data_IF_871146572667
#
_entry.id   IF_871146572667
#
_cell.length_a   1.000
_cell.length_b   1.000
_cell.length_c   1.000
_cell.angle_alpha   90.00
_cell.angle_beta   90.00
_cell.angle_gamma   90.00
#
_symmetry.space_group_name_H-M   'P 1'
#
loop_
_entity.id
_entity.type
_entity.pdbx_description
1 polymer ?
#
# COMPACT_ATOMS: atom_id res chain seq x y z
N UNK A 1 -12.12 3.85 -11.82
CA UNK A 1 -12.28 4.80 -11.47
C UNK A 1 -10.89 6.05 -12.31
N UNK A 2 -10.95 6.89 -13.19
CA UNK A 2 -9.83 7.69 -13.75
C UNK A 2 -9.61 8.80 -12.56
N UNK A 3 -9.15 9.73 -12.44
CA UNK A 3 -8.38 10.49 -11.64
C UNK A 3 -8.83 11.76 -11.91
N UNK A 4 -8.89 11.90 -13.52
CA UNK A 4 -10.12 13.51 -13.73
C UNK A 4 -11.67 13.28 -12.76
N UNK A 5 -12.17 11.91 -12.96
CA UNK A 5 -13.53 12.13 -11.94
C UNK A 5 -13.33 12.18 -10.47
N UNK A 6 -12.16 12.43 -9.98
CA UNK A 6 -12.16 12.86 -8.45
C UNK A 6 -12.03 14.23 -8.30
N UNK A 7 -11.69 14.96 -9.32
CA UNK A 7 -11.26 16.66 -8.93
C UNK A 7 -12.66 17.20 -8.93
N UNK A 8 -12.37 18.16 -7.87
CA UNK A 8 -13.77 19.37 -7.39
C UNK A 8 -13.11 20.66 -8.37
N UNK A 9 -14.26 21.52 -8.88
CA UNK A 9 -13.93 22.65 -9.11
C UNK A 9 -12.56 23.51 -8.54
N UNK A 10 -12.51 22.97 -7.15
CA UNK A 10 -11.36 23.84 -6.81
C UNK A 10 -9.99 23.43 -7.14
N UNK A 11 -10.20 22.28 -7.64
CA UNK A 11 -8.55 21.63 -8.45
C UNK A 11 -8.04 20.72 -6.79
N UNK A 12 -8.80 20.03 -6.44
CA UNK A 12 -8.39 19.25 -5.41
C UNK A 12 -9.08 18.18 -5.41
N UNK A 13 -8.48 16.91 -4.94
CA UNK A 13 -9.13 15.52 -5.07
C UNK A 13 -10.27 15.06 -3.88
N UNK A 14 -11.69 14.48 -4.50
CA UNK A 14 -12.70 14.24 -3.47
C UNK A 14 -12.34 13.13 -2.51
N UNK A 15 -12.21 13.10 -1.61
CA UNK A 15 -11.91 11.95 -0.98
C UNK A 15 -13.27 11.49 -0.54
N UNK A 16 -14.55 11.74 -0.59
CA UNK A 16 -15.88 11.05 -0.68
C UNK A 16 -16.33 10.64 -1.85
N UNK A 17 -15.49 11.21 -3.34
CA UNK A 17 -15.84 10.45 -4.57
C UNK A 17 -15.25 9.17 -4.79
N UNK A 18 -13.81 9.29 -3.71
CA UNK A 18 -13.16 8.36 -3.57
C UNK A 18 -13.57 7.09 -3.59
N UNK A 19 -13.89 7.06 -1.94
CA UNK A 19 -14.34 6.02 -1.08
C UNK A 19 -15.99 5.45 -1.47
N UNK A 20 -16.89 6.16 -1.93
CA UNK A 20 -18.20 6.21 -2.35
C UNK A 20 -18.05 4.82 -2.72
N UNK A 21 -17.59 4.48 -4.18
CA UNK A 21 -17.94 3.48 -4.60
C UNK A 21 -17.17 1.89 -3.51
N UNK A 22 -16.26 2.18 -2.76
CA UNK A 22 -16.18 1.34 -1.46
C UNK A 22 -16.82 1.03 -0.18
N UNK A 23 -17.60 2.33 -0.18
CA UNK A 23 -18.53 2.53 0.86
C UNK A 23 -20.12 1.52 0.86
N UNK A 24 -20.25 1.67 -0.32
CA UNK A 24 -21.57 1.41 -1.07
C UNK A 24 -21.48 -0.54 -0.89
N UNK A 25 -20.41 -1.28 -0.91
CA UNK A 25 -19.73 -2.36 -0.93
C UNK A 25 -20.13 -2.98 0.07
N UNK A 26 -20.75 -3.94 -0.40
CA UNK A 26 -21.32 -4.46 1.49
C UNK A 26 -20.44 -5.92 1.58
N UNK A 27 -19.65 -6.04 0.99
CA UNK A 27 -18.59 -7.27 1.50
C UNK A 27 -17.51 -6.89 1.81
N UNK A 28 -17.71 -5.30 1.59
CA UNK A 28 -16.30 -4.93 2.44
C UNK A 28 -16.53 -4.61 4.10
N UNK A 29 -16.13 -4.72 5.27
CA UNK A 29 -15.93 -3.60 6.39
C UNK A 29 -15.49 -3.16 6.40
N UNK A 30 -15.74 -1.90 6.43
CA UNK A 30 -15.25 -0.33 6.56
C UNK A 30 -14.76 -0.16 7.59
N UNK A 31 -14.28 0.86 8.50
CA UNK A 31 -13.63 1.55 9.71
C UNK A 31 -13.12 2.96 8.90
N UNK A 32 -13.43 3.78 9.63
CA UNK A 32 -12.80 5.37 9.68
C UNK A 32 -12.41 5.58 10.90
N UNK A 33 -11.48 5.38 11.09
CA UNK A 33 -10.35 5.37 11.71
C UNK A 33 -9.13 6.69 12.60
N UNK A 34 -9.18 6.93 13.44
CA UNK A 34 -9.63 8.10 14.49
C UNK A 34 -10.27 9.23 13.92
N UNK A 35 -10.02 10.26 14.58
CA UNK A 35 -10.84 11.91 13.88
C UNK A 35 -9.62 12.81 14.26
N UNK A 36 -9.33 13.66 13.34
CA UNK A 36 -9.05 14.54 13.62
C UNK A 36 -9.15 15.84 12.53
N UNK A 37 -8.77 16.61 12.88
CA UNK A 37 -9.12 18.30 12.88
C UNK A 37 -7.97 19.11 12.09
N UNK A 38 -7.96 19.28 10.85
CA UNK A 38 -6.93 19.86 9.91
C UNK A 38 -7.73 21.33 9.27
N UNK A 39 -7.79 22.50 9.85
CA UNK A 39 -7.97 23.99 8.93
C UNK A 39 -9.70 23.40 8.91
N UNK A 40 -10.28 23.51 9.80
CA UNK A 40 -11.25 23.34 10.33
C UNK A 40 -12.51 22.45 9.43
N UNK A 41 -11.74 21.19 9.21
CA UNK A 41 -12.28 19.83 8.19
C UNK A 41 -11.65 19.06 9.05
N UNK A 42 -12.79 17.65 9.48
CA UNK A 42 -12.53 16.72 9.81
C UNK A 42 -12.26 15.54 9.09
N UNK A 43 -10.97 15.09 9.73
CA UNK A 43 -10.71 13.57 8.57
C UNK A 43 -10.82 12.70 9.40
N UNK A 44 -10.64 11.14 9.06
CA UNK A 44 -9.99 10.01 9.50
C UNK A 44 -8.85 9.40 8.43
N UNK A 45 -8.72 7.87 8.78
CA UNK A 45 -7.97 7.16 7.83
C UNK A 45 -8.82 5.94 7.74
N UNK A 46 -9.79 5.83 6.47
CA UNK A 46 -10.17 4.38 6.12
C UNK A 46 -9.82 2.99 5.95
N UNK A 47 -10.28 2.71 6.67
CA UNK A 47 -9.70 0.73 6.75
C UNK A 47 -10.87 0.05 6.10
N UNK A 48 -10.73 -0.78 5.29
CA UNK A 48 -11.28 -1.39 4.41
C UNK A 48 -11.00 -3.30 4.79
N UNK A 49 -11.76 -3.59 5.32
CA UNK A 49 -11.34 -5.41 5.83
C UNK A 49 -11.66 -6.31 4.61
N UNK A 50 -11.20 -6.93 4.02
CA UNK A 50 -11.46 -8.75 3.33
C UNK A 50 -11.12 -9.66 3.75
N UNK A 51 -11.83 -10.59 3.91
CA UNK A 51 -11.50 -11.74 4.54
C UNK A 51 -11.85 -12.89 2.94
N UNK A 52 -10.89 -13.21 2.72
CA UNK A 52 -11.08 -14.67 2.12
C UNK A 52 -11.66 -15.69 2.47
N UNK A 53 -11.80 -16.80 1.51
CA UNK A 53 -12.51 -17.76 2.07
C UNK A 53 -11.12 -18.82 2.42
N UNK A 54 -12.13 -20.01 3.38
CA UNK A 54 -10.94 -21.35 3.52
C UNK A 54 -10.27 -21.12 4.54
N UNK A 55 -10.00 -20.20 6.08
CA UNK A 55 -9.27 -19.76 6.68
C UNK A 55 -10.21 -19.82 8.03
N UNK A 56 -10.44 -20.70 9.01
CA UNK A 56 -10.14 -20.21 10.22
C UNK A 56 -9.16 -19.32 10.83
N UNK A 57 -8.42 -19.11 10.71
CA UNK A 57 -6.96 -18.16 11.45
C UNK A 57 -6.43 -17.91 10.06
N UNK A 58 -6.72 -16.81 9.58
CA UNK A 58 -6.12 -16.36 8.39
C UNK A 58 -5.06 -15.59 8.81
N UNK A 59 -3.96 -15.31 7.43
CA UNK A 59 -3.05 -14.79 7.25
C UNK A 59 -3.39 -13.39 6.81
N UNK A 60 -2.70 -12.58 8.22
CA UNK A 60 -2.88 -11.14 7.70
C UNK A 60 -1.91 -10.49 7.57
N UNK A 61 -2.35 -9.20 6.37
CA UNK A 61 -1.81 -8.50 5.23
C UNK A 61 -1.95 -7.40 5.38
N UNK A 62 -1.28 -6.07 6.10
CA UNK A 62 -1.53 -4.44 5.46
C UNK A 62 -1.50 -4.68 4.23
N UNK A 63 -2.58 -3.73 3.72
CA UNK A 63 -1.67 -3.01 2.44
C UNK A 63 -2.27 -1.79 2.42
N UNK A 64 -0.84 -0.87 2.33
CA UNK A 64 -1.19 0.70 2.69
C UNK A 64 -0.84 1.46 0.99
N UNK A 65 -1.55 3.07 0.85
CA UNK A 65 -1.64 3.54 -0.24
C UNK A 65 -1.25 4.72 0.53
N UNK A 66 -0.59 5.76 -0.83
CA UNK A 66 -1.39 7.26 -0.31
C UNK A 66 -0.83 7.71 0.72
N UNK A 67 0.61 7.53 1.17
CA UNK A 67 1.38 8.09 2.79
C UNK A 67 1.62 9.40 2.18
N UNK A 68 1.99 9.46 0.79
CA UNK A 68 2.09 10.51 -0.53
C UNK A 68 1.00 10.92 -1.01
N UNK A 69 0.29 12.33 -0.26
CA UNK A 69 -0.98 12.18 -0.87
C UNK A 69 -0.83 12.61 -2.74
N UNK A 70 0.19 13.25 -2.95
CA UNK A 70 0.47 13.36 -4.54
C UNK A 70 0.47 12.17 -5.51
N UNK A 71 0.43 10.81 -4.88
CA UNK A 71 0.95 9.39 -5.11
C UNK A 71 -0.22 8.54 -5.10
N UNK A 72 -1.55 9.10 -6.22
CA UNK A 72 -3.22 8.62 -6.35
C UNK A 72 -2.98 7.05 -6.73
N UNK A 73 -1.98 6.96 -7.47
CA UNK A 73 -1.98 5.82 -8.32
C UNK A 73 -1.88 4.00 -7.04
N UNK A 74 -1.38 4.22 -6.20
CA UNK A 74 -1.47 3.36 -5.30
C UNK A 74 -3.17 3.24 -4.74
N UNK A 75 -2.88 4.50 -4.12
CA UNK A 75 -4.86 4.68 -3.67
C UNK A 75 -5.75 3.58 -4.88
N UNK A 76 -5.82 4.25 -5.83
CA UNK A 76 -6.88 3.62 -7.35
C UNK A 76 -6.30 2.12 -7.16
N UNK A 77 -5.30 1.36 -7.32
CA UNK A 77 -5.14 -0.01 -7.07
C UNK A 77 -5.47 -0.31 -6.13
N UNK A 78 -5.69 -0.13 -4.77
CA UNK A 78 -6.07 -0.71 -3.98
C UNK A 78 -7.69 -0.57 -3.78
N UNK A 79 -8.34 0.29 -4.72
CA UNK A 79 -9.61 0.59 -4.63
C UNK A 79 -9.91 -0.80 -5.71
N UNK A 80 -9.16 -0.81 -6.84
CA UNK A 80 -9.42 -1.83 -7.75
C UNK A 80 -9.81 -2.79 -7.37
N UNK A 81 -7.96 -3.45 -6.61
CA UNK A 81 -7.94 -5.14 -6.34
C UNK A 81 -9.06 -5.14 -4.84
N UNK A 82 -9.74 -4.31 -4.22
CA UNK A 82 -10.56 -4.60 -3.33
C UNK A 82 -12.34 -5.15 -4.22
N UNK A 83 -12.25 -4.03 -5.05
CA UNK A 83 -13.39 -4.65 -6.38
C UNK A 83 -13.33 -5.71 -6.78
N UNK A 84 -12.25 -6.22 -7.09
CA UNK A 84 -11.98 -7.68 -8.02
C UNK A 84 -11.92 -8.68 -6.89
N UNK A 85 -11.45 -8.28 -5.46
CA UNK A 85 -11.49 -9.40 -4.40
C UNK A 85 -13.00 -9.82 -4.42
N UNK A 86 -14.01 -8.53 -3.97
CA UNK A 86 -15.10 -9.20 -3.91
C UNK A 86 -16.26 -9.75 -5.42
N UNK A 87 -15.60 -9.40 -6.62
CA UNK A 87 -15.89 -10.65 -7.39
C UNK A 87 -15.13 -11.81 -7.67
N UNK A 88 -13.53 -11.78 -7.08
CA UNK A 88 -13.27 -13.24 -7.31
C UNK A 88 -12.43 -13.43 -5.49
N UNK A 89 -13.24 -14.06 -4.83
CA UNK A 89 -12.77 -14.00 -3.44
C UNK A 89 -11.92 -14.86 -3.17
N UNK A 90 -11.47 -16.04 -3.99
CA UNK A 90 -10.47 -16.82 -4.14
C UNK A 90 -8.79 -16.19 -4.62
N UNK A 91 -8.92 -14.56 -4.49
CA UNK A 91 -7.80 -14.34 -5.30
C UNK A 91 -7.37 -13.88 -3.70
N UNK A 92 -8.30 -13.88 -2.22
CA UNK A 92 -7.69 -13.67 -1.21
C UNK A 92 -7.85 -14.68 -0.12
N UNK A 93 -8.04 -16.31 -1.03
CA UNK A 93 -7.84 -17.31 -0.22
C UNK A 93 -7.20 -17.86 0.90
N UNK A 94 -7.53 -17.60 2.25
CA UNK A 94 -6.20 -17.88 3.78
C UNK A 94 -6.04 -16.44 4.14
N UNK A 95 -6.77 -15.38 3.31
CA UNK A 95 -6.33 -14.16 3.88
C UNK A 95 -6.95 -13.19 4.63
N UNK A 96 -7.02 -12.82 5.51
CA UNK A 96 -7.29 -11.64 6.10
C UNK A 96 -6.64 -9.82 5.60
N UNK A 97 -7.03 -9.71 4.83
CA UNK A 97 -6.63 -8.46 4.11
C UNK A 97 -6.77 -7.18 4.84
N UNK A 98 -6.40 -6.30 5.37
CA UNK A 98 -6.44 -4.95 5.90
C UNK A 98 -6.13 -3.61 5.02
N UNK A 99 -6.82 -2.97 4.67
CA UNK A 99 -6.44 -2.29 3.60
C UNK A 99 -6.94 -0.74 3.39
N UNK A 100 -5.76 0.05 3.51
CA UNK A 100 -5.67 1.82 3.86
C UNK A 100 -5.19 2.42 2.91
N UNK A 101 -6.64 2.60 2.09
CA UNK A 101 -6.23 3.15 0.25
C UNK A 101 -5.83 5.08 0.49
N UNK A 102 -5.96 5.47 1.51
CA UNK A 102 -5.84 6.62 1.61
C UNK A 102 -4.52 7.01 3.69
N UNK A 103 -3.35 6.91 3.57
CA UNK A 103 -2.96 7.00 4.84
C UNK A 103 -2.93 8.38 5.24
N UNK A 104 -2.45 9.32 4.12
CA UNK A 104 -2.44 10.56 3.77
C UNK A 104 -3.82 11.66 3.61
N UNK A 105 -5.08 11.83 3.85
CA UNK A 105 -6.55 11.99 3.54
C UNK A 105 -5.89 13.76 3.43
N UNK A 106 -5.39 14.67 4.07
CA UNK A 106 -4.98 15.41 3.87
C UNK A 106 -3.87 16.37 2.67
N UNK A 107 -2.89 15.39 2.35
CA UNK A 107 -2.23 15.34 1.11
C UNK A 107 -2.80 14.79 -0.04
N UNK A 108 -3.68 13.45 -0.20
CA UNK A 108 -4.34 13.72 -1.01
C UNK A 108 -5.16 13.90 -1.83
N UNK A 109 -6.09 15.12 -0.69
CA UNK A 109 -6.91 15.79 -1.23
C UNK A 109 -6.29 16.99 -1.67
N UNK A 110 -5.36 17.32 -1.31
CA UNK A 110 -4.61 18.79 -1.70
C UNK A 110 -3.70 18.37 -2.59
N UNK A 111 -3.33 17.26 -3.06
CA UNK A 111 -2.59 16.87 -4.07
C UNK A 111 -1.27 17.68 -3.67
N UNK A 112 -0.96 16.80 -2.56
CA UNK A 112 0.86 17.20 -2.21
C UNK A 112 1.11 15.84 -1.26
N UNK A 113 2.50 15.70 -1.38
CA UNK A 113 3.63 14.74 -1.11
C UNK A 113 3.05 14.57 0.28
N UNK A 114 3.42 16.10 1.38
CA UNK A 114 3.04 16.32 2.51
C UNK A 114 1.87 16.26 3.33
N UNK A 115 1.65 15.82 4.32
CA UNK A 115 0.16 16.36 4.93
C UNK A 115 0.42 17.85 5.15
N UNK A 116 -1.09 18.59 5.21
CA UNK A 116 -1.82 19.61 5.32
C UNK A 116 -1.00 20.26 6.12
N UNK A 117 -0.17 19.69 7.46
CA UNK A 117 0.52 20.47 8.27
C UNK A 117 2.13 20.39 7.80
N UNK A 118 2.09 20.31 6.67
CA UNK A 118 3.65 20.08 5.95
C UNK A 118 4.52 19.37 6.49
N UNK A 119 4.16 17.90 6.61
CA UNK A 119 5.30 16.90 7.19
C UNK A 119 4.98 16.22 5.95
N UNK A 120 6.38 15.59 5.47
CA UNK A 120 6.40 14.03 5.06
C UNK A 120 6.17 13.10 5.74
N UNK A 121 4.87 12.16 5.69
CA UNK A 121 4.27 11.37 7.23
C UNK A 121 5.55 9.95 6.96
N UNK A 122 5.59 10.01 6.04
CA UNK A 122 6.79 8.60 5.36
C UNK A 122 8.03 8.74 5.87
N UNK A 123 8.46 9.75 6.66
CA UNK A 123 9.62 10.15 7.82
C UNK A 123 9.31 10.30 9.06
N UNK A 124 8.05 9.76 9.76
CA UNK A 124 7.69 9.87 10.81
C UNK A 124 7.41 9.23 11.64
N UNK A 125 7.73 7.75 11.43
CA UNK A 125 7.20 6.33 12.05
C UNK A 125 7.61 6.38 12.81
N UNK A 126 7.76 5.81 13.65
CA UNK A 126 8.22 5.55 14.99
C UNK A 126 9.66 6.70 15.73
N UNK A 127 8.89 7.66 15.68
CA UNK A 127 9.89 8.86 15.99
C UNK A 127 8.84 10.10 17.01
N UNK A 128 8.30 9.32 17.91
CA UNK A 128 7.23 9.67 18.61
C UNK A 128 6.74 11.12 17.71
N UNK A 129 6.14 10.78 16.85
CA UNK A 129 5.63 11.84 16.31
C UNK A 129 3.98 12.46 16.56
N UNK A 130 3.91 13.60 16.27
CA UNK A 130 2.23 14.15 16.50
C UNK A 130 1.62 14.37 15.47
N UNK A 131 1.89 13.68 14.64
CA UNK A 131 1.01 13.77 12.90
C UNK A 131 0.05 12.57 13.48
N UNK A 132 -1.79 12.75 13.74
CA UNK A 132 -2.21 11.70 13.97
C UNK A 132 -2.67 11.15 12.93
N UNK A 133 -2.24 11.04 11.49
CA UNK A 133 -2.40 9.96 10.41
C UNK A 133 -1.12 8.89 10.95
N UNK A 134 0.03 8.80 11.38
CA UNK A 134 1.04 8.41 11.71
C UNK A 134 0.66 7.75 13.03
N UNK A 135 0.24 8.21 14.02
CA UNK A 135 -0.32 7.95 15.44
C UNK A 135 -1.31 6.47 15.35
N UNK A 136 -2.32 6.94 14.40
CA UNK A 136 -3.29 6.13 13.99
C UNK A 136 -2.92 4.87 13.04
N UNK A 137 -2.16 4.69 12.34
CA UNK A 137 -1.10 3.69 11.70
C UNK A 137 -0.17 3.30 12.10
N UNK A 138 0.80 4.10 13.29
CA UNK A 138 1.38 3.37 14.24
C UNK A 138 0.77 2.45 15.22
N UNK A 139 -1.21 2.84 15.85
CA UNK A 139 -1.51 2.03 16.59
C UNK A 139 -1.86 0.53 15.44
N UNK A 140 -2.59 0.83 14.52
CA UNK A 140 -2.86 -0.44 13.50
C UNK A 140 -1.48 -1.43 13.35
N UNK A 141 -0.16 -0.88 12.89
CA UNK A 141 0.49 -1.61 12.80
C UNK A 141 1.40 -2.48 14.36
N UNK A 142 1.05 -1.96 15.05
CA UNK A 142 1.11 -3.09 16.54
C UNK A 142 0.19 -4.08 16.69
N UNK A 143 -1.29 -3.67 16.85
CA UNK A 143 -2.38 -4.48 17.31
C UNK A 143 -2.92 -5.20 16.35
N UNK A 144 -2.50 -4.80 14.75
CA UNK A 144 -3.05 -6.05 13.98
C UNK A 144 -2.36 -6.99 13.53
N UNK A 145 -1.10 -7.38 14.15
CA UNK A 145 -0.39 -8.16 14.24
C UNK A 145 -0.08 -8.71 12.52
N UNK A 146 0.13 -8.18 11.72
CA UNK A 146 0.88 -8.67 10.02
C UNK A 146 1.49 -9.57 10.27
N UNK A 147 1.13 -10.85 9.34
CA UNK A 147 2.35 -11.43 8.54
C UNK A 147 3.06 -10.88 7.43
N UNK A 148 2.58 -9.76 6.99
CA UNK A 148 2.92 -8.92 5.93
C UNK A 148 2.33 -7.46 5.76
N UNK A 149 3.08 -6.47 5.29
CA UNK A 149 3.02 -5.22 5.07
C UNK A 149 3.51 -4.77 3.72
N UNK A 150 2.85 -4.37 2.72
CA UNK A 150 2.89 -4.26 1.64
C UNK A 150 2.32 -2.47 0.71
N UNK A 151 3.30 -1.35 0.87
CA UNK A 151 3.08 0.07 0.23
C UNK A 151 3.23 0.28 -1.20
N UNK A 152 2.31 0.86 -1.39
CA UNK A 152 2.22 1.29 -2.71
C UNK A 152 2.46 2.79 -2.87
N UNK A 153 3.74 3.23 -3.84
CA UNK A 153 4.28 4.39 -3.96
C UNK A 153 4.34 4.47 -5.61
N UNK A 154 4.94 6.36 -5.92
CA UNK A 154 5.08 6.35 -7.29
C UNK A 154 6.25 7.42 -7.03
N UNK A 155 7.72 6.94 -7.96
CA UNK A 155 8.65 7.74 -7.77
C UNK A 155 8.43 8.22 -9.05
N UNK A 156 8.63 9.79 -8.74
CA UNK A 156 8.80 10.71 -10.00
C UNK A 156 10.51 10.72 -9.95
N UNK A 157 11.40 10.28 -10.31
CA UNK A 157 13.02 10.55 -10.56
C UNK A 157 12.96 8.92 -11.79
N UNK A 158 12.36 7.56 -11.49
CA UNK A 158 12.50 6.26 -12.11
C UNK A 158 11.56 6.31 -13.07
N UNK A 159 12.06 5.89 -14.01
CA UNK A 159 11.14 5.24 -15.58
C UNK A 159 10.53 3.87 -15.38
N UNK A 160 11.19 3.47 -14.18
CA UNK A 160 10.49 1.73 -14.33
C UNK A 160 10.06 1.46 -13.13
N UNK A 161 9.16 0.14 -13.20
CA UNK A 161 8.86 -0.41 -11.28
C UNK A 161 9.66 -1.02 -10.86
N UNK A 162 10.02 -1.01 -9.81
CA UNK A 162 11.08 -1.62 -8.61
C UNK A 162 10.58 -1.60 -7.24
N UNK A 163 11.23 -1.69 -6.40
CA UNK A 163 10.47 -2.07 -4.99
C UNK A 163 11.50 -2.31 -4.17
N UNK A 164 11.09 -2.14 -2.94
CA UNK A 164 11.99 -2.34 -1.46
C UNK A 164 11.70 -3.74 -0.61
N UNK A 165 12.64 -4.60 -0.43
CA UNK A 165 12.27 -5.86 0.84
C UNK A 165 13.00 -5.06 1.88
N UNK A 166 12.62 -5.48 3.29
CA UNK A 166 12.49 -5.86 4.17
C UNK A 166 12.10 -6.84 4.99
N UNK A 167 12.32 -7.13 6.34
CA UNK A 167 12.07 -8.27 7.22
C UNK A 167 12.02 -9.24 6.73
N UNK A 168 11.18 -10.59 6.48
CA UNK A 168 11.19 -11.67 6.29
C UNK A 168 12.82 -12.34 5.11
N UNK A 169 13.17 -13.35 5.82
CA UNK A 169 14.71 -13.35 4.69
C UNK A 169 14.15 -14.08 3.07
N UNK A 170 12.78 -14.52 3.04
CA UNK A 170 12.50 -14.55 1.62
C UNK A 170 11.52 -13.49 0.79
N UNK A 171 11.56 -12.35 1.71
CA UNK A 171 10.58 -11.33 1.00
C UNK A 171 11.17 -10.92 -0.70
N UNK A 172 12.12 -11.45 -0.90
CA UNK A 172 12.78 -11.11 -2.52
C UNK A 172 11.82 -11.71 -3.29
N UNK A 173 11.76 -12.73 -3.02
CA UNK A 173 10.81 -14.41 -3.32
C UNK A 173 9.63 -13.76 -3.80
N UNK A 174 8.62 -13.26 -2.87
CA UNK A 174 7.78 -12.35 -3.17
C UNK A 174 7.58 -11.12 -4.49
N UNK A 175 8.79 -10.32 -3.86
CA UNK A 175 8.88 -9.04 -4.89
C UNK A 175 9.55 -9.15 -6.35
N UNK A 176 10.04 -10.20 -6.45
CA UNK A 176 10.73 -10.66 -7.77
C UNK A 176 10.09 -11.23 -9.05
N UNK A 177 9.14 -12.11 -8.18
CA UNK A 177 8.08 -12.59 -9.69
C UNK A 177 7.03 -11.74 -9.66
N UNK A 178 6.38 -10.50 -9.10
CA UNK A 178 5.71 -9.27 -8.62
C UNK A 178 6.18 -8.94 -9.76
N UNK A 179 7.69 -7.95 -9.59
CA UNK A 179 8.62 -7.27 -10.47
C UNK A 179 7.97 -7.52 -12.29
N UNK A 180 8.12 -9.20 -11.72
CA UNK A 180 8.30 -9.49 -13.67
C UNK A 180 7.07 -9.46 -14.17
N UNK A 181 5.81 -9.84 -13.65
CA UNK A 181 4.80 -9.89 -13.98
C UNK A 181 4.05 -8.57 -14.14
N UNK A 182 4.17 -7.40 -13.74
CA UNK A 182 3.92 -5.77 -13.51
C UNK A 182 4.96 -5.52 -14.51
N UNK A 183 6.34 -5.96 -14.91
CA UNK A 183 7.03 -5.62 -15.98
C UNK A 183 6.28 -5.90 -17.35
N UNK A 184 5.21 -6.66 -17.63
CA UNK A 184 4.87 -6.77 -18.56
C UNK A 184 3.80 -5.62 -19.19
N UNK A 185 3.29 -4.80 -17.92
CA UNK A 185 2.56 -3.34 -18.07
C UNK A 185 3.51 -2.49 -18.21
N UNK A 186 4.48 -2.49 -17.06
CA UNK A 186 5.23 -1.15 -17.08
C UNK A 186 6.92 -1.50 -17.35
N UNK A 187 7.85 -0.95 -17.70
CA UNK A 187 9.42 -1.38 -17.87
C UNK A 187 9.47 -1.45 -16.09
N UNK A 188 10.39 -2.55 -15.75
CA UNK A 188 11.28 -2.53 -14.61
C UNK A 188 12.26 -1.34 -14.98
N UNK A 189 12.42 -1.07 -13.63
CA UNK A 189 13.93 -0.33 -13.50
C UNK A 189 15.10 -1.22 -12.96
N UNK A 190 16.09 -1.46 -14.01
CA UNK A 190 17.02 -2.43 -14.01
C UNK A 190 18.28 -1.94 -13.73
N UNK A 191 18.77 -0.60 -13.05
CA UNK A 191 19.51 -0.07 -12.76
C UNK A 191 20.27 -0.87 -11.95
N UNK A 192 21.99 -0.35 -11.40
CA UNK A 192 22.71 -0.62 -10.39
C UNK A 192 22.61 -0.04 -9.05
N UNK A 193 21.64 1.29 -9.37
CA UNK A 193 21.54 2.72 -7.89
C UNK A 193 20.23 2.52 -8.49
N UNK A 194 19.01 3.02 -8.24
CA UNK A 194 17.73 3.47 -7.70
C UNK A 194 17.45 4.19 -6.92
N UNK A 195 17.17 5.33 -6.19
CA UNK A 195 16.91 5.82 -5.39
C UNK A 195 18.08 6.29 -4.63
N UNK A 196 19.20 6.04 -5.15
CA UNK A 196 20.39 6.52 -4.30
C UNK A 196 20.71 5.40 -3.87
N UNK A 197 20.11 4.02 -3.85
CA UNK A 197 20.41 2.82 -3.23
C UNK A 197 21.08 1.98 -4.22
N UNK A 198 21.77 0.80 -3.83
CA UNK A 198 21.77 -0.06 -4.51
C UNK A 198 21.50 -1.15 -4.72
N UNK A 199 20.89 -1.55 -6.17
CA UNK A 199 19.49 -2.55 -6.15
C UNK A 199 20.26 -3.94 -7.15
N UNK A 200 19.81 -4.90 -7.30
CA UNK A 200 19.36 -5.69 -8.47
C UNK A 200 17.90 -6.13 -8.58
N UNK A 201 17.94 -6.28 -10.15
CA UNK A 201 16.75 -6.53 -11.29
C UNK A 201 15.80 -5.81 -10.04
N UNK A 202 15.93 -4.48 -10.28
CA UNK A 202 14.72 -3.25 -9.85
C UNK A 202 14.59 -3.94 -8.17
N UNK A 203 15.40 -4.91 -7.35
CA UNK A 203 14.59 -5.10 -5.70
C UNK A 203 16.01 -4.05 -5.19
N UNK A 204 15.46 -2.91 -4.12
CA UNK A 204 16.46 -3.11 -3.29
C UNK A 204 16.23 -3.32 -1.56
N UNK A 205 17.82 -3.64 -0.81
CA UNK A 205 17.73 -4.06 0.32
C UNK A 205 17.52 -3.10 1.42
N UNK A 206 17.72 -1.85 0.92
CA UNK A 206 18.01 -1.12 2.02
C UNK A 206 16.87 -0.20 2.28
N UNK A 207 16.48 0.67 3.32
CA UNK A 207 15.57 1.50 3.37
C UNK A 207 15.91 2.72 3.77
N UNK A 208 14.44 3.70 3.96
CA UNK A 208 14.72 5.48 4.82
C UNK A 208 13.94 4.82 5.88
N UNK A 209 14.94 5.45 7.11
CA UNK A 209 14.27 5.56 8.54
C UNK A 209 12.75 6.50 8.66
N UNK A 210 12.08 6.12 9.27
CA UNK A 210 11.10 6.76 9.94
C UNK A 210 9.57 6.53 8.84
N UNK A 211 10.30 5.50 7.84
CA UNK A 211 8.85 4.70 6.83
C UNK A 211 7.84 4.33 7.17
N UNK A 212 6.92 4.28 6.97
CA UNK A 212 5.73 3.04 7.29
C UNK A 212 6.28 1.60 7.39
N UNK A 213 6.16 0.89 8.71
CA UNK A 213 7.11 0.02 8.84
C UNK A 213 6.63 -0.76 10.40
N UNK A 214 6.57 -1.84 10.79
CA UNK A 214 6.36 -3.18 11.18
C UNK A 214 7.43 -2.15 12.33
N UNK A 215 6.67 -2.47 13.72
CA UNK A 215 7.72 -2.03 15.09
C UNK A 215 9.06 -2.85 14.96
N UNK A 216 10.17 -2.42 15.20
CA UNK A 216 11.33 -3.12 15.43
C UNK A 216 11.42 -4.24 16.45
N UNK A 217 10.29 -4.75 17.13
CA UNK A 217 10.78 -5.70 18.62
C UNK A 217 9.34 -6.95 18.15
N UNK A 218 8.51 -6.77 16.60
CA UNK A 218 7.47 -7.62 16.65
C UNK A 218 8.35 -8.80 16.06
N UNK A 219 7.43 -9.98 16.50
CA UNK A 219 7.91 -10.87 16.61
C UNK A 219 5.93 -12.24 16.19
N UNK A 220 6.19 -12.82 14.97
CA UNK A 220 6.64 -12.96 14.15
C UNK A 220 7.08 -11.28 13.44
N UNK A 221 8.57 -11.35 12.66
CA UNK A 221 8.66 -10.30 11.98
C UNK A 221 7.81 -10.38 10.61
N UNK A 222 7.31 -9.57 9.94
CA UNK A 222 6.56 -9.47 8.95
C UNK A 222 7.41 -9.23 7.88
N UNK A 223 6.78 -10.21 6.78
CA UNK A 223 7.92 -9.50 5.43
C UNK A 223 7.46 -8.20 5.19
N UNK A 224 8.32 -6.88 4.78
CA UNK A 224 7.80 -6.15 4.48
C UNK A 224 7.97 -6.06 2.87
N UNK A 225 7.26 -5.38 1.82
CA UNK A 225 7.09 -4.63 0.59
C UNK A 225 6.88 -3.11 0.45
N UNK A 226 7.61 -2.63 -0.70
CA UNK A 226 6.89 -1.35 -1.21
C UNK A 226 7.25 -1.21 -2.36
N UNK A 227 6.24 -1.37 -2.98
CA UNK A 227 6.22 -1.02 -4.67
C UNK A 227 6.19 0.39 -5.16
N UNK A 228 6.96 0.78 -5.72
CA UNK A 228 7.47 2.20 -6.63
C UNK A 228 6.94 1.65 -8.31
N UNK A 229 5.86 2.51 -8.56
CA UNK A 229 5.93 3.21 -9.92
C UNK A 229 6.26 4.14 -10.37
N UNK A 230 6.95 4.66 -11.85
CA UNK A 230 7.20 5.34 -12.45
C UNK A 230 6.05 6.62 -12.13
N UNK A 231 6.38 7.97 -11.46
CA UNK A 231 5.42 9.15 -11.01
C UNK A 231 4.54 9.09 -12.35
N UNK A 232 5.15 9.15 -13.82
CA UNK A 232 5.12 10.29 -15.08
C UNK A 232 4.81 9.05 -16.07
N UNK A 233 4.22 7.94 -15.40
CA UNK A 233 3.85 6.86 -16.63
C UNK A 233 1.95 6.79 -16.78
N UNK A 234 1.66 6.19 -17.51
CA UNK A 234 0.09 6.83 -17.38
C UNK A 234 -0.43 6.14 -16.51
N UNK A 235 -1.56 6.92 -15.83
CA UNK A 235 -2.08 6.47 -14.50
C UNK A 235 -3.19 5.19 -14.52
N UNK A 236 -3.53 4.69 -15.63
CA UNK A 236 -4.05 3.77 -15.62
C UNK A 236 -3.16 2.05 -15.66
N UNK A 237 -1.97 2.41 -16.12
CA UNK A 237 -1.00 1.23 -16.62
C UNK A 237 -0.12 1.37 -14.80
N UNK A 238 0.16 2.42 -14.24
CA UNK A 238 0.67 2.02 -13.18
C UNK A 238 -0.39 1.27 -12.25
N UNK A 239 -2.06 1.42 -12.18
CA UNK A 239 -2.72 0.64 -11.70
C UNK A 239 -3.18 -0.50 -11.50
N UNK A 240 -2.79 -0.61 -13.02
CA UNK A 240 -3.05 -2.23 -13.53
C UNK A 240 -1.44 -2.88 -13.32
N UNK A 241 -0.75 -2.00 -13.02
CA UNK A 241 0.72 -3.03 -12.84
C UNK A 241 0.97 -3.34 -11.19
N UNK A 242 0.59 -2.09 -10.29
CA UNK A 242 0.07 -2.38 -9.17
C UNK A 242 -0.43 -3.50 -8.60
N UNK A 243 -1.78 -3.67 -9.22
CA UNK A 243 -2.98 -4.66 -9.43
C UNK A 243 -2.48 -6.16 -9.51
N UNK A 244 -1.55 -6.13 -10.39
CA UNK A 244 -1.03 -7.73 -11.01
C UNK A 244 0.12 -7.93 -9.85
N UNK A 245 0.76 -6.64 -9.27
CA UNK A 245 1.95 -7.38 -8.31
C UNK A 245 1.19 -7.74 -7.13
N UNK A 246 -0.04 -6.65 -6.85
CA UNK A 246 -0.48 -7.47 -5.59
C UNK A 246 -0.64 -9.25 -5.64
N UNK A 247 -1.28 -9.04 -6.56
CA UNK A 247 -2.38 -10.47 -6.82
C UNK A 247 -1.07 -11.72 -6.88
N UNK A 248 0.19 -11.73 -7.76
CA UNK A 248 1.29 -11.84 -7.74
C UNK A 248 1.90 -12.23 -6.30
N UNK A 249 2.35 -11.10 -5.74
CA UNK A 249 2.87 -11.44 -3.77
C UNK A 249 1.63 -12.59 -3.36
N UNK A 250 0.41 -11.76 -2.98
CA UNK A 250 -0.17 -13.03 -2.36
C UNK A 250 -0.63 -14.55 -2.90
N UNK A 251 -0.58 -14.61 -4.51
CA UNK A 251 -0.22 -15.78 -4.71
C UNK A 251 1.07 -16.82 -4.26
N UNK A 252 1.96 -16.21 -4.80
CA UNK A 252 3.77 -16.53 -4.24
C UNK A 252 3.57 -16.77 -3.18
N UNK A 253 3.23 -15.77 -2.18
CA UNK A 253 3.15 -15.94 -0.63
C UNK A 253 2.02 -17.27 0.14
N UNK A 254 0.75 -17.51 -0.33
CA UNK A 254 0.16 -18.58 -0.62
C UNK A 254 0.89 -19.86 -0.89
N UNK A 255 1.49 -19.70 -1.69
CA UNK A 255 2.47 -20.82 -2.38
C UNK A 255 3.55 -21.22 -1.23
N UNK A 256 4.40 -20.24 -1.32
CA UNK A 256 5.29 -20.55 0.20
C UNK A 256 5.25 -21.40 1.37
N UNK A 257 4.03 -21.17 2.33
CA UNK A 257 3.39 -21.76 3.23
C UNK A 257 2.66 -22.61 2.72
N UNK A 258 1.85 -22.99 1.62
CA UNK A 258 1.80 -24.51 1.46
C UNK A 258 2.79 -25.37 1.44
N UNK A 259 4.19 -25.16 0.71
CA UNK A 259 5.30 -25.53 0.88
C UNK A 259 5.93 -25.92 2.30
N UNK A 260 6.37 -24.79 3.08
CA UNK A 260 6.59 -24.91 4.65
C UNK A 260 5.88 -25.93 5.56
N UNK A 261 4.15 -26.23 5.10
CA UNK A 261 3.63 -26.82 6.17
C UNK A 261 3.84 -28.27 5.65
N UNK A 262 4.62 -28.54 4.48
CA UNK A 262 5.00 -29.93 4.22
C UNK A 262 6.12 -30.55 4.56
N UNK A 263 7.23 -29.39 5.33
CA UNK A 263 8.61 -29.74 5.89
C UNK A 263 8.41 -29.94 7.51
#
# INVERSE_FOLDING_TARGET
METEQLMTENGRRSIQRFLEPLLAEPRLQQELLGSFEVGGQKYCVPRFTFRGPNSSDPIRIGLFAAIHGDEPAGALALATFLVELVKEPLLAENFLLQVYPLCNPTGFEDNTRCSRRGRDLNREFWRASVEPEVEILEHELRTCHFSGIIQLHADDTSEGIYGFVRGHTLTENLLRPALREAGKILPRNVNATIDGFAARDGIIYDHYDGVLAAPARMDPVPFEIILETPHRAPMNLQVQALVIALRTILGEYRRLISFAANI
#
